data_IF_434323291900
#
_entry.id   IF_434323291900
#
_cell.length_a   1.000
_cell.length_b   1.000
_cell.length_c   1.000
_cell.angle_alpha   90.00
_cell.angle_beta   90.00
_cell.angle_gamma   90.00
#
_symmetry.space_group_name_H-M   'P 1'
#
loop_
_entity.id
_entity.type
_entity.pdbx_description
1 polymer ?
#
# COMPACT_ATOMS: atom_id res chain seq x y z
N UNK A 1 10.48 19.05 15.96
CA UNK A 1 10.86 18.00 14.88
C UNK A 1 10.58 17.10 14.95
N UNK A 2 10.01 15.95 14.03
CA UNK A 2 9.50 14.89 14.44
C UNK A 2 10.99 14.00 14.23
N UNK A 3 11.72 13.32 14.82
CA UNK A 3 13.08 12.71 14.93
C UNK A 3 12.74 11.55 14.52
N UNK A 4 13.01 11.02 13.09
CA UNK A 4 12.85 9.90 12.70
C UNK A 4 14.19 9.15 13.09
N UNK A 5 14.26 7.74 13.38
CA UNK A 5 15.68 6.92 13.70
C UNK A 5 15.53 5.50 13.09
N UNK A 6 16.56 4.48 12.07
CA UNK A 6 16.60 3.44 11.64
C UNK A 6 17.44 2.91 12.24
N UNK A 7 17.12 1.56 12.82
CA UNK A 7 17.83 0.89 13.82
C UNK A 7 17.54 -1.08 13.25
N UNK A 8 18.62 -1.17 12.83
CA UNK A 8 18.75 -3.02 12.97
C UNK A 8 18.87 -3.76 14.14
N UNK A 9 18.46 -4.94 13.95
CA UNK A 9 18.14 -5.72 15.43
C UNK A 9 19.32 -6.97 14.54
N UNK A 10 20.11 -6.71 15.40
CA UNK A 10 21.73 -7.24 15.04
C UNK A 10 21.55 -8.92 15.28
N UNK A 11 20.90 -9.05 16.97
CA UNK A 11 20.69 -10.41 17.50
C UNK A 11 19.82 -10.81 17.70
N UNK A 12 18.54 -11.94 16.88
CA UNK A 12 17.46 -12.28 17.56
C UNK A 12 17.06 -14.35 16.77
N UNK A 13 17.24 -14.76 17.65
CA UNK A 13 16.90 -16.13 18.03
C UNK A 13 15.85 -16.97 16.57
N UNK A 14 16.10 -18.01 16.23
CA UNK A 14 15.10 -18.47 15.85
C UNK A 14 13.81 -18.37 16.10
N UNK A 15 13.32 -18.28 16.92
CA UNK A 15 12.13 -18.66 18.12
C UNK A 15 11.84 -17.56 18.02
N UNK A 16 12.28 -16.26 18.17
CA UNK A 16 12.25 -14.95 18.00
C UNK A 16 11.55 -14.13 16.51
N UNK A 17 11.90 -14.85 15.96
CA UNK A 17 12.18 -14.68 14.60
C UNK A 17 10.48 -15.21 13.75
N UNK A 18 10.28 -16.51 14.15
CA UNK A 18 8.98 -16.94 14.03
C UNK A 18 8.11 -16.17 14.46
N UNK A 19 7.63 -16.08 16.69
CA UNK A 19 7.19 -15.61 16.44
C UNK A 19 6.66 -13.55 15.75
N UNK A 20 7.86 -13.23 15.43
CA UNK A 20 7.60 -11.80 15.23
C UNK A 20 7.24 -12.21 13.86
N UNK A 21 7.83 -13.05 12.78
CA UNK A 21 6.84 -13.18 11.55
C UNK A 21 5.49 -13.59 11.79
N UNK A 22 4.90 -14.69 12.73
CA UNK A 22 3.59 -15.06 13.10
C UNK A 22 3.01 -13.39 13.37
N UNK A 23 3.43 -12.18 14.06
CA UNK A 23 2.52 -11.18 14.51
C UNK A 23 2.58 -10.22 13.58
N UNK A 24 3.54 -10.07 12.87
CA UNK A 24 3.18 -9.37 11.53
C UNK A 24 2.24 -10.00 10.49
N UNK A 25 2.22 -11.10 10.19
CA UNK A 25 1.63 -11.49 8.82
C UNK A 25 -0.12 -11.42 9.97
N UNK A 26 -0.42 -11.86 11.23
CA UNK A 26 -1.07 -11.47 11.57
C UNK A 26 -1.85 -10.01 12.44
N UNK A 27 -1.03 -9.18 12.22
CA UNK A 27 -1.74 -7.90 11.91
C UNK A 27 -1.23 -6.98 10.72
N UNK A 28 -0.90 -7.67 9.60
CA UNK A 28 -1.17 -7.41 8.48
C UNK A 28 -1.76 -7.65 7.55
N UNK A 29 -2.54 -8.97 7.85
CA UNK A 29 -4.05 -9.57 7.82
C UNK A 29 -5.29 -8.96 8.16
N UNK A 30 -4.74 -8.94 9.74
CA UNK A 30 -5.90 -7.46 10.63
C UNK A 30 -6.37 -6.41 9.83
N UNK A 31 -4.53 -5.33 9.02
CA UNK A 31 -5.20 -4.27 8.56
C UNK A 31 -5.73 -4.47 7.07
N UNK A 32 -5.48 -5.32 6.23
CA UNK A 32 -6.59 -5.71 4.97
C UNK A 32 -7.69 -5.83 5.46
N UNK A 33 -7.78 -6.65 6.66
CA UNK A 33 -9.59 -7.04 6.83
C UNK A 33 -9.98 -5.37 7.36
N UNK A 34 -9.66 -4.91 8.04
CA UNK A 34 -9.83 -3.58 8.25
C UNK A 34 -10.53 -3.01 7.23
N UNK A 35 -9.22 -2.84 5.83
CA UNK A 35 -9.45 -1.90 5.23
C UNK A 35 -10.90 -2.36 4.02
N UNK A 36 -10.91 -3.26 4.07
CA UNK A 36 -12.22 -3.81 2.97
C UNK A 36 -13.08 -3.45 3.75
N UNK A 37 -13.53 -3.72 5.37
CA UNK A 37 -14.45 -3.86 6.00
C UNK A 37 -15.25 -1.95 6.11
N UNK A 38 -14.00 -1.30 6.08
CA UNK A 38 -14.38 -0.02 6.14
C UNK A 38 -15.13 0.59 5.07
N UNK A 39 -14.36 -0.20 3.86
CA UNK A 39 -15.06 0.41 2.60
C UNK A 39 -16.33 0.18 2.65
N UNK A 40 -16.95 -1.33 2.84
CA UNK A 40 -17.90 -1.38 2.87
C UNK A 40 -18.93 -1.09 4.09
N UNK A 41 -18.52 -0.31 4.58
CA UNK A 41 -18.83 0.81 5.74
C UNK A 41 -19.06 0.29 7.00
N UNK A 42 -18.12 -0.26 7.69
CA UNK A 42 -17.77 -1.26 8.29
C UNK A 42 -17.73 -0.12 10.10
N UNK A 43 -18.54 -0.22 11.41
CA UNK A 43 -17.90 0.92 12.13
C UNK A 43 -16.78 0.49 12.74
N UNK A 44 -15.79 1.29 12.65
CA UNK A 44 -14.61 1.42 13.24
C UNK A 44 -14.81 0.28 14.88
N UNK A 45 -15.48 1.03 16.34
CA UNK A 45 -15.75 0.18 17.31
C UNK A 45 -15.80 -0.85 17.15
N UNK A 46 -17.04 -1.62 16.27
CA UNK A 46 -17.38 -2.89 16.30
C UNK A 46 -15.97 -3.60 15.42
N UNK A 47 -15.36 -3.19 14.46
CA UNK A 47 -14.43 -3.78 14.10
C UNK A 47 -13.13 -4.14 14.54
N UNK A 48 -12.88 -3.44 16.00
CA UNK A 48 -12.14 -3.22 16.95
C UNK A 48 -12.73 -4.94 17.71
N UNK A 49 -13.55 -4.47 17.64
CA UNK A 49 -14.36 -5.82 18.76
C UNK A 49 -13.26 -7.23 17.93
N UNK A 50 -14.57 -7.60 16.40
CA UNK A 50 -14.74 -8.51 15.59
C UNK A 50 -12.89 -8.58 15.73
N UNK A 51 -11.39 -8.11 15.21
CA UNK A 51 -10.91 -8.63 15.11
C UNK A 51 -10.09 -8.87 16.05
N UNK A 52 -10.22 -8.49 17.29
CA UNK A 52 -9.60 -8.85 18.51
C UNK A 52 -10.19 -10.67 18.63
N UNK A 53 -10.79 -11.07 18.68
CA UNK A 53 -12.07 -12.46 18.24
C UNK A 53 -11.43 -13.52 17.07
N UNK A 54 -10.63 -12.35 15.81
CA UNK A 54 -10.79 -13.18 14.98
C UNK A 54 -9.45 -13.27 14.86
N UNK A 55 -8.41 -12.20 15.18
CA UNK A 55 -6.87 -12.50 15.10
C UNK A 55 -6.19 -12.47 16.23
N UNK A 56 -6.93 -13.28 16.85
CA UNK A 56 -6.43 -12.98 18.65
C UNK A 56 -5.24 -12.26 18.90
N UNK A 57 -5.11 -10.76 18.32
CA UNK A 57 -4.43 -10.11 18.75
C UNK A 57 -5.09 -9.37 19.87
N UNK A 58 -4.15 -8.17 20.50
CA UNK A 58 -4.60 -7.33 22.09
C UNK A 58 -5.39 -6.49 20.92
N UNK A 59 -5.78 -5.92 22.02
CA UNK A 59 -7.15 -4.44 21.20
C UNK A 59 -5.96 -3.47 20.98
N UNK A 60 -4.93 -3.11 21.24
CA UNK A 60 -3.57 -1.62 20.92
C UNK A 60 -3.43 -2.40 19.03
N UNK A 61 -3.01 -3.69 19.45
CA UNK A 61 -2.69 -3.89 17.65
C UNK A 61 -4.04 -3.74 16.79
N UNK A 62 -5.64 -3.89 17.42
CA UNK A 62 -6.44 -3.70 16.69
C UNK A 62 -6.69 -2.45 16.42
N UNK A 63 -6.43 -1.84 16.90
CA UNK A 63 -6.66 -0.27 17.10
C UNK A 63 -5.95 0.08 15.66
N UNK A 64 -4.51 0.01 15.92
CA UNK A 64 -3.10 0.29 14.92
C UNK A 64 -3.92 -0.35 13.57
N UNK A 65 -3.97 -1.24 13.42
CA UNK A 65 -4.79 -2.55 12.68
C UNK A 65 -5.60 -1.50 11.63
N UNK A 66 -6.76 -0.82 12.50
CA UNK A 66 -7.41 -0.11 12.03
C UNK A 66 -7.37 1.31 11.08
N UNK A 67 -6.79 2.40 12.34
CA UNK A 67 -5.92 3.20 12.15
C UNK A 67 -4.99 3.18 10.62
N UNK A 68 -4.07 2.22 10.67
CA UNK A 68 -2.84 2.24 9.07
C UNK A 68 -3.93 1.79 8.30
N UNK A 69 -5.39 0.93 8.41
CA UNK A 69 -6.74 0.77 7.51
C UNK A 69 -7.24 2.47 7.01
N UNK A 70 -7.77 3.01 7.76
CA UNK A 70 -8.59 4.09 7.78
C UNK A 70 -7.10 5.58 7.00
N UNK A 71 -5.78 5.44 7.35
CA UNK A 71 -4.78 6.33 6.83
C UNK A 71 -4.76 6.12 5.35
N UNK A 72 -4.55 4.58 4.83
CA UNK A 72 -4.60 4.10 3.56
C UNK A 72 -6.18 4.77 2.70
N UNK A 73 -6.71 4.34 3.28
CA UNK A 73 -7.99 5.29 2.94
C UNK A 73 -8.14 6.62 2.30
N UNK A 74 -8.26 7.38 3.59
CA UNK A 74 -7.58 8.50 3.08
C UNK A 74 -6.66 9.17 2.23
N UNK A 75 -5.36 8.57 2.51
CA UNK A 75 -4.43 8.78 1.49
C UNK A 75 -4.95 8.50 -0.09
N UNK A 76 -5.70 7.22 0.15
CA UNK A 76 -6.50 7.00 -1.32
C UNK A 76 -7.16 7.73 -2.23
N UNK A 77 -8.07 8.59 -1.18
CA UNK A 77 -9.17 9.60 -1.40
C UNK A 77 -8.09 10.63 -1.91
N UNK A 78 -7.06 11.28 -1.12
CA UNK A 78 -6.62 12.68 -1.74
C UNK A 78 -6.06 12.27 -2.89
N UNK A 79 -5.09 11.32 -3.12
CA UNK A 79 -4.42 11.08 -4.48
C UNK A 79 -5.32 10.72 -5.27
N UNK A 80 -6.69 10.40 -5.52
CA UNK A 80 -7.29 10.51 -6.41
C UNK A 80 -7.43 11.64 -7.76
N UNK A 81 -8.01 12.81 -6.88
CA UNK A 81 -8.11 14.11 -8.21
C UNK A 81 -6.37 14.10 -8.82
N UNK A 82 -5.23 13.71 -8.05
CA UNK A 82 -3.66 13.60 -8.42
C UNK A 82 -3.42 12.94 -9.54
N UNK A 83 -3.87 11.70 -9.59
CA UNK A 83 -4.14 10.80 -9.84
C UNK A 83 -4.80 10.82 -12.04
N UNK A 84 -6.03 11.43 -11.52
CA UNK A 84 -6.62 12.03 -12.43
C UNK A 84 -5.79 12.43 -13.97
N UNK A 85 -5.65 13.71 -12.88
CA UNK A 85 -5.18 15.09 -13.37
C UNK A 85 -3.67 14.61 -13.91
N UNK A 86 -2.87 13.97 -13.38
CA UNK A 86 -1.24 13.32 -14.18
C UNK A 86 -2.16 11.96 -15.37
N UNK A 87 -3.26 11.81 -15.48
CA UNK A 87 -3.46 10.93 -16.68
C UNK A 87 -3.95 11.73 -17.53
N UNK A 88 -4.61 13.01 -17.47
CA UNK A 88 -4.91 14.21 -18.08
C UNK A 88 -3.52 14.44 -19.08
N UNK A 89 -3.04 15.01 -18.13
CA UNK A 89 -1.96 15.54 -18.58
C UNK A 89 -0.86 14.41 -19.76
N UNK A 90 -0.90 13.59 -19.25
CA UNK A 90 -0.20 12.13 -19.91
C UNK A 90 -1.05 12.20 -21.13
N UNK A 91 -2.11 11.72 -21.50
CA UNK A 91 -2.94 11.99 -22.27
C UNK A 91 -2.84 12.91 -23.33
N UNK A 92 -3.04 14.87 -23.15
CA UNK A 92 -2.67 15.71 -23.52
C UNK A 92 -1.21 15.61 -24.15
N UNK A 93 0.16 14.88 -24.02
CA UNK A 93 1.53 15.13 -24.22
C UNK A 93 1.20 14.07 -25.07
N UNK A 94 0.63 12.87 -25.13
CA UNK A 94 0.12 11.80 -26.28
C UNK A 94 -0.05 12.35 -27.26
N UNK A 95 -1.30 13.04 -26.94
CA UNK A 95 -2.31 13.77 -28.36
C UNK A 95 -1.36 14.65 -29.14
N UNK A 96 -0.67 15.35 -28.59
CA UNK A 96 0.26 16.23 -29.55
C UNK A 96 1.31 15.97 -29.79
N UNK A 97 2.30 14.53 -29.11
CA UNK A 97 2.59 13.87 -30.15
C UNK A 97 2.52 13.39 -31.39
N UNK A 98 1.28 12.45 -31.12
CA UNK A 98 0.81 12.18 -32.47
C UNK A 98 0.44 13.16 -33.20
N UNK A 99 -0.09 14.37 -33.29
CA UNK A 99 -0.60 15.26 -33.96
C UNK A 99 0.95 15.87 -34.82
N UNK A 100 1.78 15.82 -34.14
CA UNK A 100 3.16 16.38 -34.83
C UNK A 100 3.74 15.29 -35.34
N UNK A 101 3.29 13.87 -35.44
CA UNK A 101 3.96 12.94 -36.35
C UNK A 101 2.84 12.85 -37.69
N UNK A 102 1.81 12.71 -37.05
CA UNK A 102 0.43 12.91 -38.21
C UNK A 102 0.74 14.34 -39.52
N UNK A 103 1.05 15.54 -38.61
CA UNK A 103 1.59 16.57 -39.47
C UNK A 103 2.95 16.54 -39.93
N UNK A 104 3.58 15.78 -39.87
CA UNK A 104 5.35 15.71 -40.14
C UNK A 104 5.97 16.75 -39.64
N UNK A 105 5.45 17.54 -38.62
CA UNK A 105 6.39 18.10 -37.85
C UNK A 105 7.16 17.59 -37.47
N UNK A 106 7.35 16.34 -36.57
CA UNK A 106 8.33 15.48 -35.92
C UNK A 106 8.53 14.06 -36.76
N UNK A 107 9.48 13.58 -36.78
CA UNK A 107 9.84 11.81 -37.51
C UNK A 107 10.09 11.09 -36.26
N UNK A 108 9.73 9.88 -36.18
CA UNK A 108 10.34 8.97 -35.39
C UNK A 108 11.63 8.80 -35.70
N UNK A 109 12.29 8.39 -34.47
CA UNK A 109 14.37 8.08 -34.78
C UNK A 109 14.76 6.49 -35.22
N UNK A 110 13.93 5.79 -34.33
CA UNK A 110 13.76 4.39 -34.27
C UNK A 110 13.21 3.33 -35.03
N UNK A 111 11.92 3.63 -35.26
CA UNK A 111 10.73 2.95 -35.84
C UNK A 111 10.30 3.65 -36.86
N UNK A 112 9.45 2.89 -37.70
CA UNK A 112 8.77 3.64 -38.86
C UNK A 112 7.91 4.59 -37.74
N UNK A 113 7.08 5.66 -39.15
CA UNK A 113 5.40 5.97 -38.32
C UNK A 113 5.14 5.58 -38.18
N UNK A 114 4.71 4.56 -38.96
CA UNK A 114 3.24 3.54 -38.65
C UNK A 114 3.44 3.05 -37.58
N UNK A 115 4.44 2.43 -36.94
CA UNK A 115 4.52 1.51 -35.59
C UNK A 115 4.62 2.44 -34.75
N UNK A 116 5.24 3.47 -35.01
CA UNK A 116 4.76 4.47 -34.08
C UNK A 116 3.66 5.14 -33.88
N UNK A 117 3.12 5.16 -34.28
CA UNK A 117 1.18 6.05 -34.80
C UNK A 117 0.72 4.63 -34.20
N UNK A 118 0.87 3.49 -34.07
CA UNK A 118 -0.29 2.66 -33.38
C UNK A 118 0.51 2.17 -31.88
N UNK A 119 1.25 2.78 -31.49
CA UNK A 119 2.26 2.74 -30.43
C UNK A 119 1.59 3.86 -29.55
N UNK A 120 1.18 4.66 -30.33
CA UNK A 120 0.79 6.19 -29.51
C UNK A 120 -0.84 5.84 -29.43
N UNK A 121 -1.75 4.83 -30.38
CA UNK A 121 -3.26 4.96 -30.05
C UNK A 121 -3.23 4.10 -28.97
N UNK A 122 -2.53 3.10 -28.93
CA UNK A 122 -2.61 1.82 -27.63
C UNK A 122 -2.21 2.51 -26.35
N UNK A 123 -1.11 4.05 -26.22
CA UNK A 123 -1.25 4.31 -25.37
C UNK A 123 -2.25 5.37 -25.02
N UNK A 124 -2.52 5.97 -25.89
CA UNK A 124 -4.30 6.78 -25.94
C UNK A 124 -5.32 6.15 -25.51
N UNK A 125 -5.79 5.09 -25.53
CA UNK A 125 -6.83 4.30 -25.20
C UNK A 125 -6.31 3.61 -23.70
N UNK A 126 -5.53 3.11 -23.40
CA UNK A 126 -5.29 2.92 -21.99
C UNK A 126 -5.01 4.52 -21.21
N UNK A 127 -5.03 5.50 -21.49
CA UNK A 127 -4.77 6.55 -20.58
C UNK A 127 -6.45 6.76 -20.52
N UNK A 128 -7.17 6.81 -21.73
CA UNK A 128 -7.91 7.48 -22.00
C UNK A 128 -9.32 6.29 -20.65
N UNK A 129 -9.18 5.11 -20.88
CA UNK A 129 -9.25 3.86 -20.23
C UNK A 129 -9.44 4.38 -18.11
N UNK A 130 -8.41 4.92 -18.19
CA UNK A 130 -8.34 5.24 -16.77
C UNK A 130 -8.29 6.55 -16.48
N UNK A 131 -8.42 7.24 -16.84
CA UNK A 131 -9.12 8.86 -16.64
C UNK A 131 -10.71 8.06 -16.34
N UNK A 132 -11.31 7.82 -17.22
CA UNK A 132 -12.80 7.60 -17.18
C UNK A 132 -13.02 6.32 -16.00
N UNK A 133 -12.03 5.29 -15.42
CA UNK A 133 -12.12 4.95 -14.81
C UNK A 133 -11.86 5.82 -12.88
N UNK A 134 -11.14 6.77 -13.17
CA UNK A 134 -10.82 7.77 -12.08
C UNK A 134 -12.00 8.75 -12.00
N UNK A 135 -12.53 9.15 -13.03
CA UNK A 135 -13.67 10.36 -12.83
C UNK A 135 -14.66 9.66 -12.32
N UNK A 136 -15.08 8.19 -12.92
CA UNK A 136 -16.41 7.69 -12.15
C UNK A 136 -16.05 7.16 -10.96
N UNK A 137 -14.90 7.07 -10.24
CA UNK A 137 -14.93 6.89 -9.26
C UNK A 137 -15.13 7.80 -7.91
N UNK A 138 -14.47 9.24 -8.66
CA UNK A 138 -14.55 10.25 -8.06
C UNK A 138 -16.49 10.70 -7.69
N UNK A 139 -16.89 10.96 -9.18
CA UNK A 139 -18.06 10.52 -9.24
C UNK A 139 -19.39 9.85 -8.27
N UNK A 140 -18.35 8.67 -8.02
CA UNK A 140 -19.25 7.77 -7.08
C UNK A 140 -18.86 8.06 -6.03
N UNK A 141 -17.65 8.90 -5.50
CA UNK A 141 -17.59 9.06 -4.06
C UNK A 141 -16.66 7.33 -3.35
N UNK A 142 -16.29 6.74 -4.56
CA UNK A 142 -15.80 5.35 -4.40
C UNK A 142 -14.17 4.98 -4.96
N UNK A 143 -13.60 4.17 -4.51
CA UNK A 143 -12.17 3.79 -4.44
C UNK A 143 -11.66 2.93 -5.53
N UNK A 144 -10.84 2.91 -6.59
CA UNK A 144 -10.33 1.75 -7.35
C UNK A 144 -9.72 0.51 -6.56
N UNK A 145 -10.26 -0.62 -7.17
CA UNK A 145 -9.65 -1.00 -6.20
C UNK A 145 -8.19 -1.46 -5.77
N UNK A 146 -8.06 -1.75 -4.41
CA UNK A 146 -6.22 -1.81 -3.81
C UNK A 146 -5.86 -3.17 -3.51
N UNK A 147 -4.79 -3.35 -4.32
CA UNK A 147 -4.03 -4.75 -4.39
C UNK A 147 -2.49 -4.39 -3.32
N UNK A 148 -3.13 -4.87 -2.10
CA UNK A 148 -1.64 -5.28 -1.35
C UNK A 148 -0.71 -5.75 -1.89
N UNK A 149 0.23 -5.55 -1.56
CA UNK A 149 1.70 -6.49 -2.26
C UNK A 149 2.42 -5.94 -3.19
N UNK A 150 1.87 -5.03 -4.03
CA UNK A 150 1.67 -3.94 -5.11
C UNK A 150 1.15 -5.18 -6.54
N UNK A 151 0.74 -4.05 -7.80
CA UNK A 151 0.01 -4.65 -8.82
C UNK A 151 1.02 -5.58 -9.75
N UNK A 152 2.56 -5.24 -9.96
CA UNK A 152 3.20 -6.16 -10.44
C UNK A 152 3.23 -7.50 -10.34
N UNK A 153 3.28 -7.66 -8.34
CA UNK A 153 3.61 -8.72 -8.24
C UNK A 153 2.27 -9.51 -8.34
N UNK A 154 1.08 -8.72 -8.24
CA UNK A 154 -0.05 -9.27 -8.21
C UNK A 154 -0.57 -10.36 -9.40
N UNK A 155 0.02 -9.41 -10.76
CA UNK A 155 0.34 -9.97 -12.36
C UNK A 155 1.24 -11.09 -12.59
N UNK A 156 2.53 -11.27 -11.63
CA UNK A 156 3.33 -12.28 -11.79
C UNK A 156 3.12 -13.18 -11.09
N UNK A 157 2.10 -13.29 -10.17
CA UNK A 157 1.80 -14.42 -9.12
C UNK A 157 0.71 -14.86 -10.28
N UNK A 158 -0.69 -14.29 -10.96
CA UNK A 158 -0.92 -15.17 -11.90
C UNK A 158 -0.50 -15.37 -13.20
N UNK A 159 0.63 -14.98 -13.40
CA UNK A 159 1.42 -15.58 -14.23
C UNK A 159 2.26 -17.08 -13.75
N UNK A 160 2.05 -17.49 -12.93
CA UNK A 160 2.57 -18.73 -12.13
C UNK A 160 4.48 -18.19 -11.53
N UNK A 161 4.76 -16.90 -11.82
CA UNK A 161 5.69 -16.79 -12.00
C UNK A 161 6.30 -16.30 -10.25
N UNK A 162 5.72 -16.20 -9.12
CA UNK A 162 5.94 -16.52 -7.75
C UNK A 162 5.38 -16.93 -7.62
N UNK A 163 5.26 -17.66 -5.81
CA UNK A 163 4.33 -18.83 -5.32
C UNK A 163 3.53 -17.84 -4.35
N UNK A 164 2.68 -18.51 -4.00
CA UNK A 164 1.71 -17.56 -3.07
C UNK A 164 2.22 -17.40 -2.00
N UNK A 165 3.17 -18.24 -1.51
CA UNK A 165 3.99 -17.91 -0.35
C UNK A 165 4.92 -16.41 -0.30
N UNK A 166 5.56 -16.51 -1.47
CA UNK A 166 6.16 -15.42 -2.01
C UNK A 166 5.29 -13.97 -2.16
N UNK A 167 4.23 -14.20 -2.70
CA UNK A 167 3.15 -13.36 -2.74
C UNK A 167 2.48 -13.03 -1.34
N UNK A 168 2.38 -13.56 -0.17
CA UNK A 168 1.94 -13.25 0.91
C UNK A 168 3.06 -12.73 1.79
N UNK A 169 4.64 -13.02 1.48
CA UNK A 169 5.54 -12.73 2.38
C UNK A 169 5.67 -10.99 1.53
N UNK A 170 5.36 -10.87 0.59
CA UNK A 170 5.72 -9.43 -0.59
C UNK A 170 4.20 -8.74 0.47
N UNK A 171 3.35 -8.91 1.19
CA UNK A 171 2.23 -8.45 1.74
C UNK A 171 2.24 -8.63 3.22
N UNK A 172 3.48 -8.96 3.81
CA UNK A 172 3.77 -8.80 5.30
C UNK A 172 4.76 -9.00 6.17
N UNK A 173 5.38 -7.50 6.07
CA UNK A 173 6.38 -6.81 5.58
C UNK A 173 6.98 -6.17 6.72
N UNK A 174 5.23 -5.48 7.48
CA UNK A 174 5.48 -4.41 8.65
C UNK A 174 5.11 -4.56 9.89
N UNK A 175 5.02 -4.38 11.36
CA UNK A 175 4.54 -3.99 12.02
C UNK A 175 4.46 -2.98 12.25
N UNK A 176 3.01 -2.26 12.96
CA UNK A 176 3.34 -1.22 13.26
C UNK A 176 2.44 -1.07 14.44
N UNK A 177 2.90 -0.05 15.23
CA UNK A 177 2.79 0.39 16.46
C UNK A 177 2.52 1.66 17.36
N UNK A 178 1.77 2.52 17.68
CA UNK A 178 2.02 4.02 17.65
C UNK A 178 2.16 3.90 19.84
N UNK A 179 2.82 4.72 19.97
CA UNK A 179 2.89 5.36 21.36
C UNK A 179 1.26 6.00 22.43
N UNK A 180 1.51 6.12 23.05
CA UNK A 180 -0.15 6.80 23.91
C UNK A 180 0.42 7.61 24.79
N UNK A 181 0.49 8.93 24.49
CA UNK A 181 1.29 10.00 25.81
C UNK A 181 0.64 9.73 27.30
N UNK A 182 -0.64 9.51 27.68
CA UNK A 182 -1.34 8.67 28.54
C UNK A 182 -0.61 7.72 29.18
N UNK A 183 -0.05 7.22 28.00
CA UNK A 183 0.89 5.60 28.96
C UNK A 183 2.05 5.72 28.71
N UNK A 184 2.57 6.79 28.59
CA UNK A 184 4.18 6.99 28.77
C UNK A 184 5.14 6.39 27.74
N UNK A 185 4.17 6.77 26.04
CA UNK A 185 4.60 5.96 24.96
C UNK A 185 4.05 4.45 24.88
N UNK A 186 4.86 3.88 23.57
CA UNK A 186 4.42 2.74 23.35
C UNK A 186 4.29 1.27 24.19
N UNK A 187 3.01 0.71 24.54
CA UNK A 187 2.97 -0.24 25.44
C UNK A 187 3.46 -1.52 24.33
N UNK A 188 3.21 -1.85 23.33
CA UNK A 188 3.24 -2.71 22.44
C UNK A 188 4.47 -2.99 21.78
N UNK A 189 5.26 -1.80 22.08
CA UNK A 189 7.12 -1.89 21.12
C UNK A 189 7.76 -1.09 21.83
N UNK A 190 8.90 -1.28 22.37
CA UNK A 190 9.92 -0.88 23.40
C UNK A 190 10.88 -0.57 23.31
N UNK A 191 11.81 -0.07 23.25
CA UNK A 191 13.13 -0.07 23.19
C UNK A 191 13.65 0.12 24.44
N UNK A 192 14.29 -1.11 25.40
CA UNK A 192 14.78 -0.91 26.68
C UNK A 192 16.71 -1.37 26.42
N UNK A 193 17.39 -0.28 27.28
CA UNK A 193 18.77 -0.33 27.66
C UNK A 193 19.16 -1.12 29.09
N UNK A 194 20.21 -1.97 28.53
CA UNK A 194 20.64 -2.99 29.94
C UNK A 194 21.80 -1.83 30.51
N UNK A 195 22.34 -2.33 31.53
CA UNK A 195 23.48 -1.97 32.73
C UNK A 195 24.45 -2.34 31.49
N UNK A 196 24.58 -2.41 30.69
CA UNK A 196 25.59 -2.71 30.16
C UNK A 196 26.09 -1.83 28.77
N UNK A 197 24.90 -0.88 28.36
CA UNK A 197 24.38 -0.07 27.58
C UNK A 197 23.85 -0.82 26.35
N UNK A 198 23.60 -2.27 26.21
CA UNK A 198 23.10 -2.84 25.07
C UNK A 198 21.57 -2.22 24.80
N UNK A 199 20.99 -2.30 23.93
CA UNK A 199 19.55 -1.63 23.69
C UNK A 199 18.98 -3.23 23.03
N UNK A 200 17.63 -3.39 23.64
CA UNK A 200 16.53 -4.23 23.14
C UNK A 200 15.67 -3.98 22.90
N UNK A 201 14.33 -4.18 21.25
CA UNK A 201 13.90 -3.91 21.49
C UNK A 201 12.18 -5.31 22.17
N UNK A 202 11.76 -4.79 22.94
CA UNK A 202 10.96 -5.76 23.39
C UNK A 202 9.28 -5.37 22.82
N UNK A 203 8.61 -6.09 22.12
CA UNK A 203 7.33 -6.66 21.79
C UNK A 203 6.26 -7.24 22.45
N UNK A 204 5.13 -6.58 22.83
CA UNK A 204 4.12 -7.33 23.49
C UNK A 204 3.53 -8.03 22.02
N UNK A 205 3.24 -9.35 22.71
CA UNK A 205 2.30 -10.10 22.00
C UNK A 205 0.86 -10.57 23.07
#
# INVERSE_FOLDING_TARGET
>A
MKTTRTCKINSITKEQIEDLISLIRTFESAKRYSFNRLIEGENEKELIKKLQLKYLLNKRFCEDAVLQAQTILSSQKELLPVYLENNQKKLEKTLQKKDDYESGRKNPKKVSLEICLIGLRKRQQKLEQKIEMYETHIKNGTLPPIIFGGRKNFYERMKDKISNQEWKDLRTRQLYSRGDKSKKGNLNMRITVDDCGQGWLEIAN
#
